data_IF_310695268950
#
_entry.id   IF_310695268950
#
_cell.length_a   1.000
_cell.length_b   1.000
_cell.length_c   1.000
_cell.angle_alpha   90.00
_cell.angle_beta   90.00
_cell.angle_gamma   90.00
#
_symmetry.space_group_name_H-M   'P 1'
#
loop_
_entity.id
_entity.type
_entity.pdbx_description
1 polymer ?
#
# COMPACT_ATOMS: atom_id res chain seq x y z
N UNK A 1 16.34 -20.05 14.40
CA UNK A 1 14.69 -19.48 14.70
C UNK A 1 13.64 -20.12 15.67
N UNK A 2 12.62 -19.46 16.48
CA UNK A 2 11.64 -20.32 17.17
C UNK A 2 10.65 -19.74 17.36
N UNK A 3 9.43 -20.70 17.15
CA UNK A 3 8.27 -19.98 16.67
C UNK A 3 8.02 -19.86 18.64
N UNK A 4 7.32 -19.10 18.59
CA UNK A 4 7.06 -18.07 19.92
C UNK A 4 5.51 -18.36 20.27
N UNK A 5 4.18 -18.71 18.95
CA UNK A 5 2.68 -18.29 19.35
C UNK A 5 2.45 -19.25 17.69
N UNK A 6 1.22 -20.03 18.16
CA UNK A 6 0.37 -20.68 17.04
C UNK A 6 -1.35 -19.99 16.85
N UNK A 7 -1.39 -19.62 15.83
CA UNK A 7 -2.86 -18.99 16.00
C UNK A 7 -3.59 -19.51 14.90
N UNK A 8 -4.76 -19.52 15.16
CA UNK A 8 -6.18 -20.59 14.51
C UNK A 8 -6.64 -19.58 13.66
N UNK A 9 -6.81 -18.22 14.27
CA UNK A 9 -7.55 -17.27 13.08
C UNK A 9 -6.58 -15.63 13.22
N UNK A 10 -7.42 -15.21 12.30
CA UNK A 10 -6.52 -13.48 12.51
C UNK A 10 -6.66 -13.01 13.32
N UNK A 11 -7.26 -13.10 14.17
CA UNK A 11 -7.89 -12.48 15.37
C UNK A 11 -6.93 -12.86 16.84
N UNK A 12 -6.95 -14.16 16.99
CA UNK A 12 -5.53 -14.76 17.40
C UNK A 12 -4.31 -14.03 17.42
N UNK A 13 -4.47 -13.98 15.66
CA UNK A 13 -2.84 -13.57 15.04
C UNK A 13 -2.91 -12.42 15.77
N UNK A 14 -3.31 -11.29 15.91
CA UNK A 14 -3.12 -9.67 15.96
C UNK A 14 -3.41 -9.68 17.62
N UNK A 15 -3.88 -10.81 18.58
CA UNK A 15 -3.25 -10.54 19.73
C UNK A 15 -2.59 -11.24 19.93
N UNK A 16 -2.02 -12.43 19.54
CA UNK A 16 -0.48 -12.95 20.22
C UNK A 16 0.43 -11.84 19.42
N UNK A 17 0.37 -11.16 18.18
CA UNK A 17 1.25 -10.07 18.11
C UNK A 17 1.57 -9.04 18.87
N UNK A 18 0.38 -8.43 19.52
CA UNK A 18 0.33 -7.28 20.40
C UNK A 18 1.26 -8.14 21.63
N UNK A 19 0.74 -9.22 22.12
CA UNK A 19 1.57 -9.56 23.27
C UNK A 19 2.77 -10.05 23.07
N UNK A 20 2.85 -11.06 22.30
CA UNK A 20 4.45 -11.59 22.23
C UNK A 20 5.56 -10.99 21.44
N UNK A 21 5.20 -9.56 20.77
CA UNK A 21 5.75 -8.85 20.09
C UNK A 21 6.87 -9.86 19.45
N UNK A 22 6.59 -10.17 18.31
CA UNK A 22 7.86 -11.60 17.28
C UNK A 22 8.10 -10.92 16.64
N UNK A 23 9.64 -10.86 15.92
CA UNK A 23 10.38 -10.49 14.86
C UNK A 23 9.55 -10.19 13.36
N UNK A 24 9.12 -11.60 13.55
CA UNK A 24 8.26 -11.77 12.09
C UNK A 24 6.86 -12.33 12.27
N UNK A 25 6.09 -12.10 11.70
CA UNK A 25 4.73 -12.51 12.00
C UNK A 25 4.86 -13.74 10.64
N UNK A 26 4.26 -15.09 10.22
CA UNK A 26 4.32 -15.51 9.37
C UNK A 26 2.52 -15.73 9.16
N UNK A 27 1.99 -15.57 8.21
CA UNK A 27 0.53 -15.79 8.13
C UNK A 27 -0.48 -15.86 6.82
N UNK A 28 -1.18 -16.72 7.10
CA UNK A 28 -1.69 -17.79 5.79
C UNK A 28 -3.14 -15.84 5.72
N UNK A 29 -3.27 -15.66 4.13
CA UNK A 29 -4.20 -15.21 3.77
C UNK A 29 -5.40 -15.49 4.45
N UNK A 30 -6.37 -17.00 3.38
CA UNK A 30 -7.17 -17.22 4.04
C UNK A 30 -7.59 -18.21 5.26
N UNK A 31 -8.13 -17.17 6.02
CA UNK A 31 -8.27 -17.86 7.67
C UNK A 31 -9.91 -17.44 7.77
N UNK A 32 -10.06 -18.25 8.33
CA UNK A 32 -12.10 -17.96 9.18
C UNK A 32 -11.96 -17.13 9.40
N UNK A 33 -12.68 -16.58 10.06
CA UNK A 33 -13.43 -15.25 10.99
C UNK A 33 -12.74 -13.89 9.86
N UNK A 34 -11.47 -13.51 10.89
CA UNK A 34 -10.98 -12.23 10.22
C UNK A 34 -9.49 -12.87 9.32
N UNK A 35 -9.70 -12.43 8.03
CA UNK A 35 -8.59 -12.94 7.13
C UNK A 35 -7.29 -12.51 7.35
N UNK A 36 -5.97 -12.64 6.94
CA UNK A 36 -4.72 -12.19 7.06
C UNK A 36 -4.60 -10.83 6.56
N UNK A 37 -5.12 -10.82 5.34
CA UNK A 37 -4.97 -9.01 4.96
C UNK A 37 -5.70 -7.87 6.00
N UNK A 38 -6.36 -8.45 6.54
CA UNK A 38 -7.80 -7.50 7.80
C UNK A 38 -6.61 -7.75 8.96
N UNK A 39 -6.27 -9.08 9.00
CA UNK A 39 -4.88 -8.84 10.35
C UNK A 39 -4.10 -8.36 10.27
N UNK A 40 -3.14 -8.19 8.90
CA UNK A 40 -1.86 -7.49 8.83
C UNK A 40 -2.41 -5.62 8.95
N UNK A 41 -3.40 -5.69 8.69
CA UNK A 41 -3.88 -4.04 8.63
C UNK A 41 -4.03 -3.91 9.69
N UNK A 42 -4.53 -4.42 10.93
CA UNK A 42 -5.00 -3.89 12.29
C UNK A 42 -3.45 -4.09 13.20
N UNK A 43 -2.59 -5.17 12.68
CA UNK A 43 -1.30 -5.13 13.24
C UNK A 43 -0.51 -3.89 12.83
N UNK A 44 -0.08 -3.74 11.57
CA UNK A 44 0.64 -2.37 11.17
C UNK A 44 -0.13 -1.12 11.23
N UNK A 45 -1.08 -0.69 11.54
CA UNK A 45 -1.50 -0.02 12.31
C UNK A 45 -1.16 0.36 13.69
N UNK A 46 -0.97 -0.60 14.36
CA UNK A 46 -1.11 -0.79 16.02
C UNK A 46 0.75 -0.74 15.94
N UNK A 47 1.82 -1.93 15.08
CA UNK A 47 2.98 -2.13 14.91
C UNK A 47 3.10 -1.35 13.65
N UNK A 48 4.09 -0.45 12.94
CA UNK A 48 4.08 0.21 12.10
C UNK A 48 5.17 -0.91 11.48
N UNK A 49 6.24 -1.21 12.27
CA UNK A 49 7.47 -2.11 11.77
C UNK A 49 7.28 -3.20 12.72
N UNK A 50 6.36 -4.32 12.17
CA UNK A 50 5.95 -5.18 12.18
C UNK A 50 6.52 -6.01 10.49
N UNK A 51 7.18 -6.90 10.94
CA UNK A 51 7.69 -7.49 9.73
C UNK A 51 6.57 -9.11 9.40
N UNK A 52 5.92 -8.82 8.64
CA UNK A 52 4.97 -9.84 8.30
C UNK A 52 4.89 -10.30 6.68
N UNK A 53 5.15 -11.86 6.42
CA UNK A 53 4.97 -12.58 5.53
C UNK A 53 3.85 -13.28 5.69
N UNK A 54 2.83 -12.79 4.49
CA UNK A 54 1.75 -14.10 4.17
C UNK A 54 2.21 -14.72 3.13
N UNK A 55 1.63 -16.14 3.96
CA UNK A 55 2.06 -17.13 2.85
C UNK A 55 -0.09 -17.41 2.11
N UNK A 56 0.48 -17.53 0.56
CA UNK A 56 -0.06 -17.93 -0.46
C UNK A 56 -0.18 -18.52 -1.27
N UNK A 57 -1.48 -19.53 -1.82
CA UNK A 57 -1.33 -20.16 -3.18
C UNK A 57 -1.54 -20.15 -4.08
N UNK A 58 -1.16 -20.31 -5.33
CA UNK A 58 -1.05 -19.98 -6.50
C UNK A 58 -2.57 -19.27 -7.28
N UNK A 59 -3.49 -19.56 -6.96
CA UNK A 59 -4.63 -18.91 -7.20
C UNK A 59 -5.15 -17.69 -6.45
N UNK A 60 -4.37 -17.56 -5.78
CA UNK A 60 -4.64 -16.37 -4.25
C UNK A 60 -3.51 -14.69 -4.94
N UNK A 61 -2.77 -14.99 -6.07
CA UNK A 61 -2.20 -13.73 -6.69
C UNK A 61 -2.51 -12.39 -6.58
N UNK A 62 -3.76 -12.37 -6.94
CA UNK A 62 -4.43 -10.99 -6.74
C UNK A 62 -5.03 -10.76 -5.07
N UNK A 63 -5.04 -11.54 -4.30
CA UNK A 63 -5.04 -10.83 -2.70
C UNK A 63 -3.13 -10.66 -2.43
N UNK A 64 -2.43 -11.08 -3.18
CA UNK A 64 -1.00 -10.52 -2.60
C UNK A 64 -0.97 -9.36 -2.91
N UNK A 65 -1.62 -8.57 -3.68
CA UNK A 65 -1.83 -7.14 -3.73
C UNK A 65 -2.48 -6.56 -2.74
N UNK A 66 -3.44 -6.86 -2.33
CA UNK A 66 -4.06 -5.83 -1.44
C UNK A 66 -3.09 -6.64 0.12
N UNK A 67 -2.50 -7.40 0.24
CA UNK A 67 -1.36 -7.55 1.63
C UNK A 67 -0.57 -6.56 1.44
N UNK A 68 0.37 -6.60 0.45
CA UNK A 68 1.11 -5.21 0.14
C UNK A 68 0.48 -3.87 0.84
N UNK A 69 -0.88 -3.38 -0.42
CA UNK A 69 -1.42 -2.08 0.40
C UNK A 69 -1.66 -2.47 1.76
N UNK A 70 -2.31 -3.13 2.44
CA UNK A 70 -2.41 -3.88 3.80
C UNK A 70 -0.81 -3.57 4.60
N UNK A 71 0.53 -3.27 4.21
CA UNK A 71 1.73 -3.43 5.08
C UNK A 71 2.62 -4.59 4.97
N UNK A 72 2.26 -5.69 4.54
CA UNK A 72 3.01 -7.09 4.25
C UNK A 72 4.75 -6.65 4.14
N UNK A 73 5.33 -7.50 4.15
CA UNK A 73 7.19 -7.08 4.08
C UNK A 73 7.00 -8.25 2.93
N UNK A 74 6.58 -9.00 2.85
CA UNK A 74 6.71 -10.08 1.35
C UNK A 74 5.26 -11.34 1.41
N UNK A 75 5.48 -11.67 0.33
CA UNK A 75 4.82 -13.64 0.34
C UNK A 75 5.57 -14.75 0.51
N UNK A 76 5.32 -15.87 0.70
CA UNK A 76 5.87 -17.29 -0.04
C UNK A 76 4.53 -17.87 -0.09
N UNK A 77 4.81 -18.79 -1.11
CA UNK A 77 3.94 -19.72 -1.36
C UNK A 77 3.93 -20.72 -0.34
N UNK A 78 2.93 -21.50 -0.51
CA UNK A 78 2.68 -22.51 0.96
C UNK A 78 3.16 -23.76 0.16
N UNK A 79 3.61 -23.84 -1.23
CA UNK A 79 4.42 -25.09 -1.91
C UNK A 79 5.63 -24.58 -1.03
N UNK A 80 6.14 -23.18 -0.66
CA UNK A 80 8.05 -23.62 -0.22
C UNK A 80 8.35 -24.51 0.56
N UNK A 81 9.68 -25.07 -0.21
CA UNK A 81 10.13 -25.69 0.26
C UNK A 81 10.64 -25.43 2.19
N UNK A 82 10.09 -26.36 3.50
CA UNK A 82 10.48 -26.17 4.35
C UNK A 82 11.48 -25.67 4.78
N UNK A 83 12.87 -26.11 4.61
CA UNK A 83 14.03 -26.39 4.54
C UNK A 83 14.57 -24.62 4.14
N UNK A 84 14.04 -24.10 3.20
CA UNK A 84 14.43 -23.00 2.71
C UNK A 84 13.70 -21.92 3.29
N UNK A 85 12.56 -22.22 4.18
CA UNK A 85 11.58 -21.37 4.80
C UNK A 85 12.22 -20.44 5.87
N UNK A 86 13.46 -20.88 6.91
CA UNK A 86 13.90 -20.17 7.65
C UNK A 86 15.21 -18.83 7.00
N UNK A 87 15.27 -19.25 6.30
CA UNK A 87 16.48 -18.42 5.19
C UNK A 87 15.69 -17.30 4.60
N UNK A 88 13.97 -17.57 4.04
CA UNK A 88 13.70 -16.92 3.43
C UNK A 88 12.97 -15.65 4.55
N UNK A 89 12.61 -16.26 5.78
CA UNK A 89 12.18 -15.43 6.95
C UNK A 89 13.18 -14.34 7.28
N UNK A 90 14.61 -15.39 7.59
CA UNK A 90 15.32 -14.05 7.85
C UNK A 90 15.53 -13.32 6.75
N UNK A 91 15.89 -13.24 5.89
CA UNK A 91 16.00 -11.84 4.68
C UNK A 91 14.95 -10.93 4.78
N UNK A 92 13.59 -11.56 4.97
CA UNK A 92 12.70 -10.41 5.08
C UNK A 92 12.92 -9.46 6.47
N UNK A 93 13.28 -10.29 7.18
CA UNK A 93 13.82 -9.59 8.56
C UNK A 93 14.63 -8.64 8.82
N UNK A 94 15.79 -8.78 7.79
CA UNK A 94 16.72 -8.14 7.38
C UNK A 94 16.95 -7.12 6.06
N UNK A 95 15.10 -6.91 6.02
CA UNK A 95 14.42 -5.92 5.09
C UNK A 95 14.84 -5.90 3.44
N UNK A 96 14.53 -7.60 2.98
CA UNK A 96 15.23 -7.89 1.53
C UNK A 96 13.16 -8.64 1.24
N UNK A 97 13.08 -8.15 0.14
CA UNK A 97 11.42 -8.37 0.04
C UNK A 97 11.53 -9.83 -0.46
N UNK A 98 10.63 -10.35 0.11
CA UNK A 98 10.73 -11.92 -0.10
C UNK A 98 9.25 -11.94 -0.94
N UNK A 99 9.48 -12.37 -2.07
CA UNK A 99 8.48 -12.15 -3.42
C UNK A 99 8.84 -13.55 -4.53
N UNK A 100 8.23 -14.17 -4.66
CA UNK A 100 8.27 -15.05 -5.64
C UNK A 100 8.25 -14.73 -6.99
N UNK A 101 8.89 -14.70 -7.77
CA UNK A 101 9.68 -14.79 -9.38
C UNK A 101 7.99 -14.47 -10.36
N UNK A 102 6.77 -15.48 -9.89
CA UNK A 102 6.07 -14.93 -10.19
C UNK A 102 5.18 -13.88 -10.49
N UNK A 103 5.12 -13.72 -8.68
CA UNK A 103 4.46 -12.18 -8.36
C UNK A 103 5.00 -11.37 -8.73
N UNK A 104 6.53 -11.31 -8.47
CA UNK A 104 7.20 -10.13 -8.67
C UNK A 104 7.12 -9.58 -10.57
N UNK A 105 6.84 -10.22 -11.34
CA UNK A 105 6.78 -10.16 -12.66
C UNK A 105 4.62 -9.32 -12.62
N UNK A 106 3.90 -10.11 -11.98
CA UNK A 106 2.73 -9.18 -12.25
C UNK A 106 2.85 -7.89 -11.20
N UNK A 107 3.68 -7.72 -10.09
CA UNK A 107 3.64 -6.43 -9.99
C UNK A 107 4.24 -5.64 -10.53
N UNK A 108 5.25 -6.00 -11.35
CA UNK A 108 5.95 -5.18 -12.61
C UNK A 108 4.31 -5.08 -13.74
N UNK A 109 3.94 -5.69 -13.81
CA UNK A 109 2.83 -5.60 -14.88
C UNK A 109 1.54 -4.62 -14.38
N UNK A 110 1.10 -5.00 -12.75
CA UNK A 110 0.17 -4.03 -12.28
C UNK A 110 0.59 -2.57 -12.40
N UNK A 111 1.85 -2.35 -11.83
CA UNK A 111 2.36 -0.96 -11.91
C UNK A 111 2.23 -0.88 -13.28
N UNK A 112 2.81 -1.51 -14.21
CA UNK A 112 2.78 -0.80 -15.71
C UNK A 112 1.30 -0.34 -16.24
N UNK A 113 0.25 -1.43 -15.75
CA UNK A 113 -0.85 -1.01 -15.96
C UNK A 113 -1.42 -0.46 -15.19
N UNK A 114 -1.25 0.11 -14.01
CA UNK A 114 -1.67 1.22 -13.09
C UNK A 114 -1.73 2.93 -14.33
N UNK A 115 -2.82 3.42 -14.39
CA UNK A 115 -2.70 4.59 -14.40
C UNK A 115 -2.06 5.39 -14.00
N UNK A 116 -0.69 6.12 -14.53
CA UNK A 116 0.05 6.85 -13.44
C UNK A 116 -0.45 8.02 -13.39
N UNK A 117 -1.91 8.31 -12.54
CA UNK A 117 -2.75 9.35 -12.05
C UNK A 117 -1.95 9.18 -10.61
N UNK A 118 -1.46 8.20 -9.71
CA UNK A 118 -0.89 8.19 -8.71
C UNK A 118 1.19 8.79 -9.11
N UNK A 119 1.11 9.41 -10.29
CA UNK A 119 2.44 9.45 -11.26
C UNK A 119 3.75 10.30 -10.32
N UNK A 120 4.65 9.62 -10.52
CA UNK A 120 6.22 9.95 -9.96
C UNK A 120 5.74 11.91 -9.89
N UNK A 121 5.39 11.71 -8.18
CA UNK A 121 5.66 13.07 -8.00
C UNK A 121 7.14 13.67 -7.72
N UNK A 122 6.96 14.93 -8.74
CA UNK A 122 8.10 15.56 -8.99
C UNK A 122 8.97 15.73 -7.78
N UNK A 123 10.24 15.36 -7.21
CA UNK A 123 11.14 15.36 -6.51
C UNK A 123 11.19 16.77 -5.75
N UNK A 124 10.74 17.82 -6.42
CA UNK A 124 10.89 19.09 -6.37
C UNK A 124 9.41 19.65 -7.00
N UNK A 125 8.33 19.47 -6.02
CA UNK A 125 7.11 19.70 -6.27
C UNK A 125 6.91 21.21 -5.37
N UNK A 126 6.09 21.65 -6.04
CA UNK A 126 5.30 23.33 -5.62
C UNK A 126 4.29 22.42 -4.43
N UNK A 127 3.85 21.66 -4.57
CA UNK A 127 2.57 21.00 -3.57
C UNK A 127 2.92 20.36 -2.74
N UNK A 128 2.44 19.83 -1.43
CA UNK A 128 2.28 19.00 -0.58
C UNK A 128 1.76 17.70 -0.67
N UNK A 129 2.52 16.35 -0.14
CA UNK A 129 1.90 15.22 -0.45
C UNK A 129 0.17 15.13 -0.04
N UNK A 130 -0.56 15.79 0.76
CA UNK A 130 -1.51 15.60 0.61
C UNK A 130 -2.28 16.85 -0.19
N UNK A 131 -1.72 17.52 -0.61
CA UNK A 131 -2.07 18.61 -1.84
C UNK A 131 -1.83 17.78 -3.38
N UNK A 132 -1.11 16.71 -3.21
CA UNK A 132 -0.90 15.69 -4.46
C UNK A 132 -2.42 14.58 -4.26
N UNK A 133 -2.72 14.19 -2.83
CA UNK A 133 -3.79 12.96 -3.37
C UNK A 133 -5.09 13.70 -3.58
N UNK A 134 -5.28 15.22 -3.14
CA UNK A 134 -6.57 16.03 -3.87
C UNK A 134 -5.98 16.41 -5.05
N UNK A 135 -4.74 16.67 -5.52
CA UNK A 135 -5.08 17.05 -7.54
C UNK A 135 -5.38 15.34 -7.96
N UNK A 136 -4.40 14.31 -7.51
CA UNK A 136 -5.15 12.98 -8.00
C UNK A 136 -6.62 12.84 -7.93
N UNK A 137 -7.03 13.04 -7.27
CA UNK A 137 -8.81 12.64 -7.70
C UNK A 137 -9.63 13.61 -8.27
N UNK A 138 -8.98 14.94 -8.46
CA UNK A 138 -8.91 15.93 -9.56
C UNK A 138 -8.97 15.48 -10.73
N UNK A 139 -7.80 15.52 -10.92
CA UNK A 139 -7.25 14.37 -12.77
C UNK A 139 -8.62 13.54 -13.10
N UNK A 140 -9.07 12.88 -11.90
CA UNK A 140 -10.07 11.42 -12.01
C UNK A 140 -11.42 12.32 -12.14
N UNK A 141 -11.54 13.39 -12.19
CA UNK A 141 -12.50 14.43 -12.32
C UNK A 141 -13.73 13.99 -11.33
N UNK A 142 -13.14 13.87 -10.08
CA UNK A 142 -14.08 13.61 -8.83
C UNK A 142 -14.76 15.10 -8.65
N UNK A 143 -15.85 14.96 -7.91
CA UNK A 143 -16.20 16.39 -7.45
C UNK A 143 -15.91 16.52 -6.12
N UNK A 144 -16.07 17.62 -5.24
CA UNK A 144 -15.58 17.78 -4.28
C UNK A 144 -16.37 17.22 -2.78
N UNK A 145 -17.49 16.47 -2.86
CA UNK A 145 -18.27 15.69 -1.95
C UNK A 145 -17.64 14.44 -2.01
N UNK A 146 -17.78 13.56 -3.91
CA UNK A 146 -16.65 12.23 -3.83
C UNK A 146 -14.88 12.65 -3.25
N UNK A 147 -14.47 13.76 -3.47
CA UNK A 147 -12.97 13.22 -2.92
C UNK A 147 -13.20 14.45 -1.22
N UNK A 148 -14.13 14.04 -0.87
CA UNK A 148 -14.35 14.87 0.56
C UNK A 148 -14.79 13.12 1.73
N UNK A 149 -15.43 12.29 0.53
CA UNK A 149 -15.83 10.88 1.17
C UNK A 149 -14.85 10.26 1.05
N UNK A 150 -13.55 10.11 0.02
CA UNK A 150 -12.66 9.12 0.05
C UNK A 150 -11.44 9.73 0.69
N UNK A 151 -11.28 10.77 0.73
CA UNK A 151 -10.17 11.20 1.81
C UNK A 151 -10.70 11.12 3.52
N UNK A 152 -11.66 11.00 4.04
CA UNK A 152 -12.40 11.04 5.02
C UNK A 152 -11.90 12.92 5.43
N UNK A 153 -12.73 14.00 4.70
CA UNK A 153 -12.41 14.89 4.91
C UNK A 153 -13.82 15.67 5.17
N UNK A 154 -14.05 17.07 5.45
CA UNK A 154 -15.28 17.63 5.34
C UNK A 154 -14.71 18.43 3.77
N UNK A 155 -16.26 18.51 3.33
CA UNK A 155 -15.63 19.33 1.82
C UNK A 155 -15.00 20.75 1.64
N UNK A 156 -15.73 21.36 3.05
CA UNK A 156 -14.72 22.79 3.66
C UNK A 156 -13.11 22.39 3.15
N UNK A 157 -12.82 21.76 3.69
CA UNK A 157 -11.32 21.17 3.71
C UNK A 157 -10.84 21.06 2.24
N UNK A 158 -11.55 20.19 1.61
CA UNK A 158 -11.27 20.10 0.45
C UNK A 158 -11.41 21.07 -0.19
N UNK A 159 -12.15 21.95 -0.54
CA UNK A 159 -12.22 23.25 -1.24
C UNK A 159 -11.18 24.36 -0.76
N UNK A 160 -10.30 24.23 0.51
CA UNK A 160 -9.62 24.84 1.23
C UNK A 160 -8.18 24.41 0.56
N UNK A 161 -7.62 23.48 0.20
CA UNK A 161 -7.18 22.49 -0.65
C UNK A 161 -6.88 22.78 -1.61
N UNK A 162 -7.95 22.52 -2.76
CA UNK A 162 -8.08 23.19 -3.95
C UNK A 162 -7.87 24.64 -4.49
N UNK A 163 -8.41 25.62 -3.15
CA UNK A 163 -7.72 26.59 -3.46
C UNK A 163 -6.17 26.93 -3.56
N UNK A 164 -5.52 26.39 -2.86
CA UNK A 164 -4.15 25.94 -2.19
C UNK A 164 -3.26 25.70 -3.46
N UNK A 165 -3.80 24.40 -3.72
CA UNK A 165 -3.24 23.81 -4.73
C UNK A 165 -3.00 24.72 -6.02
N UNK A 166 -4.45 25.24 -6.24
CA UNK A 166 -4.90 27.05 -7.78
C UNK A 166 -3.65 27.42 -7.47
N UNK A 167 -3.25 28.25 -6.35
CA UNK A 167 -2.47 29.32 -6.13
C UNK A 167 -1.32 28.83 -6.45
N UNK A 168 -0.36 27.40 -5.65
CA UNK A 168 0.66 26.97 -5.99
C UNK A 168 0.94 26.73 -7.09
N UNK A 169 0.07 25.88 -8.50
CA UNK A 169 0.17 25.89 -9.23
C UNK A 169 0.04 26.90 -10.84
N UNK A 170 -0.29 28.28 -9.95
CA UNK A 170 -0.33 29.44 -10.95
C UNK A 170 -2.12 29.11 -11.97
N UNK A 171 -2.92 28.46 -11.52
CA UNK A 171 -3.99 27.93 -12.35
C UNK A 171 -5.14 28.57 -11.87
N UNK A 172 -5.81 28.52 -12.79
CA UNK A 172 -7.47 30.01 -12.77
C UNK A 172 -8.23 29.00 -12.65
N UNK A 173 -8.17 27.47 -12.78
CA UNK A 173 -9.32 26.64 -12.78
C UNK A 173 -8.52 24.94 -12.75
N UNK A 174 -9.81 24.47 -12.12
CA UNK A 174 -9.91 22.88 -12.12
C UNK A 174 -8.89 22.47 -13.23
N UNK A 175 -9.23 22.40 -14.31
CA UNK A 175 -9.01 22.31 -15.84
C UNK A 175 -7.30 22.78 -16.12
N UNK A 176 -7.07 23.85 -15.67
CA UNK A 176 -5.77 24.16 -16.06
C UNK A 176 -5.07 24.06 -15.11
N UNK A 177 -5.34 23.36 -13.61
CA UNK A 177 -4.53 22.73 -12.63
C UNK A 177 -3.90 21.10 -13.52
N UNK A 178 -5.11 20.50 -13.69
CA UNK A 178 -5.05 19.23 -14.01
C UNK A 178 -4.11 19.31 -15.27
N UNK A 179 -3.73 20.65 -16.15
CA UNK A 179 -2.93 20.26 -17.28
C UNK A 179 -1.23 20.71 -16.61
N UNK A 180 -1.37 21.35 -15.61
CA UNK A 180 -0.29 21.73 -15.27
C UNK A 180 0.22 20.63 -14.24
N UNK A 181 -0.39 19.85 -13.82
CA UNK A 181 -0.47 18.81 -12.87
C UNK A 181 0.52 17.67 -13.97
N UNK A 182 -0.40 17.58 -14.85
CA UNK A 182 0.24 16.61 -15.54
C UNK A 182 1.73 16.88 -16.74
N UNK A 183 2.04 17.82 -16.64
CA UNK A 183 3.35 18.85 -17.32
C UNK A 183 4.62 18.00 -16.51
N UNK A 184 4.15 18.19 -15.04
CA UNK A 184 5.24 18.38 -13.82
C UNK A 184 5.09 16.96 -13.61
N UNK A 185 4.26 16.35 -14.02
CA UNK A 185 4.70 14.88 -13.82
C UNK A 185 5.08 13.78 -15.52
N UNK A 186 4.83 14.84 -16.69
CA UNK A 186 5.69 13.83 -17.52
C UNK A 186 6.83 14.61 -17.52
N UNK A 187 7.71 15.27 -16.75
CA UNK A 187 9.49 15.36 -16.61
C UNK A 187 9.76 16.03 -18.06
N UNK A 188 9.80 17.31 -18.25
CA UNK A 188 10.48 17.72 -19.31
C UNK A 188 10.91 17.23 -20.50
N UNK A 189 10.28 16.33 -21.17
CA UNK A 189 11.05 15.94 -22.67
C UNK A 189 10.75 16.91 -23.34
N UNK A 190 12.49 17.74 -23.56
CA UNK A 190 12.80 18.60 -24.55
C UNK A 190 14.21 18.13 -24.56
#
# INVERSE_FOLDING_TARGET
MTVVADAHDGREAVEYTMYYRPHIVLMDIVMPGLDGIAATRKIVRAIPDQVIVLLTSAEEDELAMLGLQAGAAGFLSKEVDIESLPQALHGAHAGEAVVSRHLSMRLVEHLRRTPHTAGLRPVKSALTPREWEVMDLICERKTTDQIADQLVLSPETVRSHVKHILRKLDARSREEAILVAQRLRGGDRA
#
